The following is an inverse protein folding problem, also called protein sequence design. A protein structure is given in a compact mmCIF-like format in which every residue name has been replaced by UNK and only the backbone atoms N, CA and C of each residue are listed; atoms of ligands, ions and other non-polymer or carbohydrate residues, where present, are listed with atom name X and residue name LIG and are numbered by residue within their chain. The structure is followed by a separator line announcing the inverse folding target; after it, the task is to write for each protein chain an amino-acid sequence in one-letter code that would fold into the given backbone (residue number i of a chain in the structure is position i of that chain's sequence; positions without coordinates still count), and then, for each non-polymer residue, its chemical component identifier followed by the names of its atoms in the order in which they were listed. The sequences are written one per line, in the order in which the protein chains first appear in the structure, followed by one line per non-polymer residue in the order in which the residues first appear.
data_IF_807001629222
#
_entry.id   IF_807001629222
#
_cell.length_a   1.000
_cell.length_b   1.000
_cell.length_c   1.000
_cell.angle_alpha   90.00
_cell.angle_beta   90.00
_cell.angle_gamma   90.00
#
_symmetry.space_group_name_H-M   'P 1'
#
loop_
_entity.id
_entity.type
_entity.pdbx_description
1 polymer ?
#
# COMPACT_ATOMS: atom_id res chain seq x y z
N UNK A 1 -4.31 -27.51 -33.57
CA UNK A 1 -3.61 -26.51 -33.14
C UNK A 1 -3.61 -25.95 -31.87
N UNK A 2 -2.01 -25.14 -31.03
CA UNK A 2 -1.99 -25.07 -29.72
C UNK A 2 -2.39 -23.85 -30.09
N UNK A 3 -3.28 -22.81 -28.78
CA UNK A 3 -4.21 -22.15 -28.80
C UNK A 3 -3.37 -20.76 -28.26
N UNK A 4 -3.50 -19.74 -28.51
CA UNK A 4 -2.27 -18.06 -28.73
C UNK A 4 -1.81 -17.94 -27.45
N UNK A 5 -3.05 -18.41 -26.39
CA UNK A 5 -3.16 -18.30 -24.85
C UNK A 5 -1.93 -19.09 -24.28
N UNK A 6 -1.71 -20.46 -24.96
CA UNK A 6 -0.41 -20.82 -24.48
C UNK A 6 1.09 -20.57 -25.28
N UNK A 7 0.91 -20.09 -27.04
CA UNK A 7 1.97 -20.15 -27.03
C UNK A 7 2.16 -18.61 -27.99
N UNK A 8 1.68 -17.48 -27.43
CA UNK A 8 2.47 -16.36 -27.55
C UNK A 8 3.14 -16.14 -26.39
N UNK A 9 4.42 -15.62 -26.19
CA UNK A 9 5.27 -15.56 -25.19
C UNK A 9 4.34 -14.86 -24.27
N UNK A 10 3.91 -13.44 -24.49
CA UNK A 10 3.70 -12.49 -23.65
C UNK A 10 2.34 -13.30 -22.92
N UNK A 11 1.35 -13.81 -23.77
CA UNK A 11 -0.08 -13.98 -23.55
C UNK A 11 -0.06 -15.46 -22.30
N UNK A 12 1.36 -16.21 -22.92
CA UNK A 12 1.54 -17.27 -21.93
C UNK A 12 1.80 -17.30 -20.33
N UNK A 13 2.31 -15.98 -20.09
CA UNK A 13 2.74 -15.96 -18.54
C UNK A 13 1.51 -15.28 -18.21
N UNK A 14 0.03 -14.51 -18.64
CA UNK A 14 -0.75 -14.45 -17.99
C UNK A 14 -1.75 -15.29 -18.12
N UNK A 15 -1.51 -16.56 -19.21
CA UNK A 15 -2.03 -17.78 -18.91
C UNK A 15 -1.78 -18.99 -17.60
N UNK A 16 -0.39 -18.65 -17.67
CA UNK A 16 -0.12 -19.46 -16.20
C UNK A 16 0.01 -19.13 -14.70
N UNK A 17 -0.38 -18.00 -14.62
CA UNK A 17 -0.23 -17.29 -13.30
C UNK A 17 -1.66 -16.76 -13.25
N UNK A 18 -2.65 -16.70 -14.08
CA UNK A 18 -3.89 -16.10 -13.70
C UNK A 18 -5.25 -16.86 -14.52
N UNK A 19 -5.19 -17.56 -15.26
CA UNK A 19 -6.10 -18.42 -16.12
C UNK A 19 -5.88 -19.56 -15.72
N UNK A 20 -5.29 -21.18 -16.01
CA UNK A 20 -4.84 -22.00 -16.34
C UNK A 20 -3.82 -22.07 -15.10
N UNK A 21 -3.69 -21.49 -13.96
CA UNK A 21 -3.19 -21.28 -12.48
C UNK A 21 -4.13 -22.55 -11.95
N UNK A 22 -3.67 -23.69 -11.67
CA UNK A 22 -3.65 -24.53 -10.72
C UNK A 22 -3.92 -24.14 -9.37
N UNK A 23 -5.24 -24.05 -8.87
CA UNK A 23 -5.19 -23.69 -7.18
C UNK A 23 -5.65 -24.92 -6.73
N UNK A 24 -5.34 -25.00 -5.08
CA UNK A 24 -6.54 -25.66 -4.23
C UNK A 24 -7.67 -25.39 -4.46
N UNK A 25 -8.63 -26.55 -3.95
CA UNK A 25 -10.40 -26.09 -4.64
C UNK A 25 -10.79 -25.91 -3.44
N UNK A 26 -10.24 -26.02 -2.11
CA UNK A 26 -10.79 -25.62 -0.80
C UNK A 26 -10.10 -23.58 -0.31
N UNK A 27 -9.14 -23.44 -1.02
CA UNK A 27 -8.66 -22.19 -0.20
C UNK A 27 -10.24 -20.97 0.08
N UNK A 28 -9.98 -20.49 1.47
CA UNK A 28 -11.05 -19.87 2.17
C UNK A 28 -11.10 -18.21 1.89
N UNK A 29 -12.07 -17.19 1.98
CA UNK A 29 -12.32 -15.89 2.15
C UNK A 29 -10.93 -15.56 2.44
N UNK A 30 -9.98 -16.19 3.27
CA UNK A 30 -8.94 -15.35 3.73
C UNK A 30 -7.72 -15.27 2.57
N UNK A 31 -7.75 -16.01 1.20
CA UNK A 31 -6.84 -16.06 0.17
C UNK A 31 -6.94 -14.56 -0.55
N UNK A 32 -8.30 -14.31 -0.35
CA UNK A 32 -8.64 -12.84 -1.11
C UNK A 32 -7.79 -11.87 -1.12
N UNK A 33 -7.26 -11.81 0.12
CA UNK A 33 -6.36 -10.41 0.53
C UNK A 33 -5.17 -10.68 -0.51
N UNK A 34 -4.82 -11.55 -1.12
CA UNK A 34 -3.59 -11.63 -2.05
C UNK A 34 -3.87 -10.69 -3.16
N UNK A 35 -5.02 -10.67 -3.86
CA UNK A 35 -5.95 -10.24 -5.06
C UNK A 35 -6.23 -8.59 -4.77
N UNK A 36 -6.92 -8.35 -3.40
CA UNK A 36 -7.09 -6.98 -2.75
C UNK A 36 -6.19 -6.16 -2.47
N UNK A 37 -5.17 -6.89 -1.88
CA UNK A 37 -3.65 -6.00 -2.12
C UNK A 37 -3.53 -5.61 -3.57
N UNK A 38 -3.05 -5.96 -4.38
CA UNK A 38 -3.06 -6.16 -5.57
C UNK A 38 -3.75 -4.85 -6.07
N UNK A 39 -5.03 -4.71 -5.74
CA UNK A 39 -6.02 -3.60 -6.54
C UNK A 39 -5.82 -2.44 -5.10
N UNK A 40 -5.63 -2.44 -4.48
CA UNK A 40 -4.98 -1.45 -3.51
C UNK A 40 -4.07 -0.51 -4.18
N UNK A 41 -3.10 -1.55 -4.48
CA UNK A 41 -1.74 -0.77 -5.14
C UNK A 41 -2.49 -0.03 -6.33
N UNK A 42 -2.73 -0.77 -6.81
CA UNK A 42 -3.27 0.09 -8.42
C UNK A 42 -4.35 1.22 -8.26
N UNK A 43 -4.97 0.65 -6.90
CA UNK A 43 -5.61 2.42 -6.60
C UNK A 43 -5.09 3.31 -5.97
N UNK A 44 -3.99 3.10 -5.30
CA UNK A 44 -2.90 4.57 -4.94
C UNK A 44 -1.85 4.73 -5.67
N UNK A 45 -1.84 3.96 -6.78
CA UNK A 45 -1.03 4.85 -7.80
C UNK A 45 -1.49 5.40 -8.43
N UNK A 46 -2.85 5.49 -8.91
CA UNK A 46 -3.37 5.70 -9.89
C UNK A 46 -4.17 7.03 -9.06
N UNK A 47 -4.78 7.34 -8.04
CA UNK A 47 -4.97 8.03 -7.33
C UNK A 47 -4.11 9.28 -6.71
N UNK A 48 -2.84 8.22 -6.65
CA UNK A 48 -1.33 9.09 -6.00
C UNK A 48 -1.08 10.14 -6.92
N UNK A 49 -1.33 9.80 -8.39
CA UNK A 49 -0.73 10.19 -9.98
C UNK A 49 -1.31 11.40 -10.04
N UNK A 50 -3.21 11.18 -9.63
CA UNK A 50 -3.71 12.27 -10.34
C UNK A 50 -3.32 13.59 -8.77
N UNK A 51 -3.11 13.12 -8.15
CA UNK A 51 -3.11 14.31 -6.77
C UNK A 51 -1.39 14.73 -7.11
N UNK A 52 -0.65 14.06 -7.49
CA UNK A 52 0.72 14.89 -7.83
C UNK A 52 0.71 15.63 -9.25
N UNK A 53 -0.01 15.61 -9.97
CA UNK A 53 -0.59 16.57 -10.85
C UNK A 53 -0.65 18.00 -10.51
N UNK A 54 -0.95 18.19 -8.90
CA UNK A 54 -2.15 19.26 -8.39
C UNK A 54 -1.28 19.33 -7.06
N UNK A 55 -0.46 18.64 -6.70
CA UNK A 55 0.31 19.11 -5.76
C UNK A 55 1.37 19.65 -5.53
N UNK A 56 1.95 20.23 -4.70
CA UNK A 56 3.26 20.98 -4.57
C UNK A 56 4.22 20.66 -3.31
N UNK A 57 5.25 20.62 -3.52
CA UNK A 57 6.37 20.21 -2.30
C UNK A 57 7.19 21.02 -1.92
N UNK A 58 6.40 22.34 -1.50
CA UNK A 58 6.92 23.21 -0.51
C UNK A 58 6.23 23.63 0.78
N UNK A 59 7.43 23.66 2.22
CA UNK A 59 6.57 24.08 2.67
C UNK A 59 5.47 25.44 2.91
N UNK A 60 5.71 26.20 2.06
CA UNK A 60 4.23 27.13 2.17
C UNK A 60 3.66 27.22 1.23
N UNK A 61 3.22 26.08 0.37
CA UNK A 61 2.20 26.12 -0.29
C UNK A 61 2.06 24.35 -0.34
N UNK A 62 2.24 23.21 0.12
CA UNK A 62 2.09 21.49 0.56
C UNK A 62 0.37 21.89 1.12
N UNK A 63 0.04 22.57 2.41
CA UNK A 63 -1.35 22.29 2.55
C UNK A 63 -2.03 22.97 2.02
N UNK A 64 -1.98 24.44 1.39
CA UNK A 64 -2.40 24.74 0.35
C UNK A 64 -2.77 24.24 -0.36
N UNK A 65 -1.63 23.75 -1.21
CA UNK A 65 -2.15 22.92 -2.26
C UNK A 65 -3.20 21.48 -2.47
N UNK A 66 -3.17 20.84 -1.23
CA UNK A 66 -3.62 19.43 -0.77
C UNK A 66 -5.14 19.98 -0.57
N UNK A 67 -5.83 21.60 -0.20
CA UNK A 67 -6.61 22.07 -0.02
C UNK A 67 -7.33 22.42 -1.31
N UNK A 68 -6.72 23.05 -2.25
CA UNK A 68 -6.92 23.58 -3.64
C UNK A 68 -7.18 22.09 -4.26
N UNK A 69 -6.56 20.75 -3.81
CA UNK A 69 -7.04 20.08 -4.67
C UNK A 69 -8.50 19.52 -4.01
N UNK A 70 -8.87 19.63 -3.01
CA UNK A 70 -10.32 19.11 -2.44
C UNK A 70 -11.24 20.24 -2.49
N UNK A 71 -10.74 21.53 -3.12
CA UNK A 71 -11.97 22.68 -3.37
C UNK A 71 -11.90 23.19 -4.80
N UNK A 72 -11.26 23.38 -5.87
CA UNK A 72 -11.34 23.76 -6.97
C UNK A 72 -10.80 22.20 -7.92
N UNK A 73 -10.20 21.59 -7.52
CA UNK A 73 -10.01 20.86 -8.16
C UNK A 73 -11.37 19.69 -8.75
N UNK A 74 -11.53 19.40 -10.70
CA UNK A 74 -12.73 18.72 -10.35
C UNK A 74 -13.06 17.30 -9.84
N UNK A 75 -13.78 16.56 -8.82
CA UNK A 75 -13.78 15.50 -8.44
C UNK A 75 -12.49 15.02 -7.71
N UNK A 76 -11.57 16.68 -7.03
CA UNK A 76 -10.44 16.34 -6.29
C UNK A 76 -10.34 15.92 -4.60
N UNK A 77 -11.72 16.24 -4.37
CA UNK A 77 -12.03 15.57 -3.09
C UNK A 77 -11.94 14.26 -3.08
N UNK A 78 -12.72 13.69 -4.02
CA UNK A 78 -13.17 12.41 -4.21
C UNK A 78 -11.82 11.59 -4.23
N UNK A 79 -10.76 12.00 -4.85
CA UNK A 79 -9.78 10.97 -5.54
C UNK A 79 -8.90 11.01 -3.81
N UNK A 80 -8.90 12.47 -3.30
CA UNK A 80 -7.83 12.63 -2.11
C UNK A 80 -8.54 12.05 -1.09
N UNK A 81 -9.56 11.44 -1.00
CA UNK A 81 -10.08 10.78 0.10
C UNK A 81 -10.31 9.09 -0.44
N UNK A 82 -10.19 9.32 -1.79
CA UNK A 82 -10.09 7.35 -2.16
C UNK A 82 -8.58 7.31 -2.24
N UNK A 83 -7.56 7.86 -2.15
CA UNK A 83 -6.26 8.20 -1.78
C UNK A 83 -6.24 7.76 -0.09
N UNK A 84 -6.77 9.05 0.73
CA UNK A 84 -6.25 9.24 2.20
C UNK A 84 -7.31 7.47 2.80
N UNK A 85 -8.48 7.38 2.44
CA UNK A 85 -9.22 5.96 3.28
C UNK A 85 -8.72 4.45 2.23
N UNK A 86 -7.92 4.39 0.96
CA UNK A 86 -7.17 3.40 0.89
C UNK A 86 -5.90 3.30 0.99
N UNK A 87 -5.21 3.75 1.72
CA UNK A 87 -4.07 3.56 2.25
C UNK A 87 -4.70 2.98 3.60
N UNK A 88 -5.51 3.44 4.24
CA UNK A 88 -6.11 2.66 5.58
C UNK A 88 -6.46 1.32 4.92
N UNK A 89 -7.42 0.77 4.41
CA UNK A 89 -8.06 -0.20 3.64
C UNK A 89 -6.50 -1.06 3.31
N UNK A 90 -5.57 -0.44 2.51
CA UNK A 90 -3.97 -1.04 2.29
C UNK A 90 -3.41 -1.44 3.85
N UNK A 91 -3.52 -1.33 4.49
CA UNK A 91 -2.92 -1.84 6.08
C UNK A 91 -4.01 -2.39 6.53
N UNK A 92 -5.48 -2.84 6.73
CA UNK A 92 -6.40 -3.78 7.27
C UNK A 92 -6.27 -4.79 6.07
N UNK A 93 -5.90 -5.00 4.96
CA UNK A 93 -5.92 -6.05 4.53
C UNK A 93 -4.39 -6.85 4.64
N UNK A 94 -3.10 -5.81 4.31
CA UNK A 94 -2.09 -6.43 4.80
C UNK A 94 -2.26 -7.17 6.05
N UNK A 95 -2.55 -6.54 7.46
CA UNK A 95 -3.27 -7.11 8.12
C UNK A 95 -3.86 -8.90 7.91
N UNK A 96 -4.74 -8.10 7.71
CA UNK A 96 -5.49 -9.90 7.68
C UNK A 96 -4.57 -10.96 6.34
N UNK A 97 -3.82 -10.20 5.57
CA UNK A 97 -3.13 -11.18 4.75
C UNK A 97 -1.99 -11.86 5.68
N UNK A 98 -1.38 -11.30 6.51
CA UNK A 98 -0.49 -11.19 7.30
C UNK A 98 -0.82 -12.58 8.30
N UNK A 99 -2.36 -12.20 9.17
CA UNK A 99 -2.93 -12.99 9.97
C UNK A 99 -3.19 -13.91 9.27
N UNK A 100 -3.48 -14.48 8.10
CA UNK A 100 -3.83 -15.75 7.95
C UNK A 100 -2.73 -16.41 7.30
N UNK A 101 -1.34 -15.98 6.77
CA UNK A 101 -0.35 -16.43 6.80
C UNK A 101 0.43 -16.91 7.85
N UNK A 102 0.43 -16.70 8.93
CA UNK A 102 0.87 -17.39 10.73
C UNK A 102 -0.26 -18.42 11.27
N UNK A 103 -1.75 -17.67 10.33
CA UNK A 103 -2.89 -18.83 11.03
C UNK A 103 -2.53 -20.64 10.29
N UNK A 104 -2.69 -20.04 9.37
CA UNK A 104 -2.39 -21.28 8.06
C UNK A 104 -1.12 -21.78 7.72
N UNK A 105 0.15 -21.53 8.77
CA UNK A 105 1.44 -21.60 8.20
C UNK A 105 2.08 -21.37 7.28
N UNK A 106 1.72 -20.62 6.17
CA UNK A 106 2.22 -20.38 4.60
C UNK A 106 3.73 -19.43 4.70
N UNK A 107 4.37 -19.05 6.36
CA UNK A 107 5.06 -18.70 6.10
C UNK A 107 6.49 -19.63 6.59
N UNK A 108 5.84 -20.66 6.02
CA UNK A 108 6.89 -22.14 5.93
C UNK A 108 7.45 -21.77 4.09
N UNK A 109 6.57 -21.26 3.10
CA UNK A 109 7.41 -20.71 1.86
C UNK A 109 8.17 -19.51 1.97
N UNK A 110 9.27 -19.85 2.63
CA UNK A 110 10.09 -18.96 3.46
C UNK A 110 10.87 -17.60 2.16
N UNK A 111 10.75 -17.79 1.12
CA UNK A 111 11.14 -16.80 -0.17
C UNK A 111 10.05 -16.11 -0.22
N UNK A 112 8.90 -16.68 -0.35
CA UNK A 112 7.44 -15.43 -0.47
C UNK A 112 7.59 -14.84 0.63
N UNK A 113 7.42 -15.48 2.02
CA UNK A 113 7.51 -14.71 3.25
C UNK A 113 8.19 -14.05 3.51
N UNK A 114 9.44 -14.05 3.54
CA UNK A 114 10.34 -12.97 3.41
C UNK A 114 10.58 -11.69 2.61
N UNK A 115 10.04 -12.22 1.33
CA UNK A 115 9.54 -10.88 0.56
C UNK A 115 7.93 -10.42 0.88
N UNK A 116 7.08 -11.26 1.26
CA UNK A 116 6.08 -10.11 2.03
C UNK A 116 6.16 -9.52 3.52
N UNK A 117 7.29 -10.14 4.30
CA UNK A 117 8.33 -9.01 5.08
C UNK A 117 8.96 -7.57 4.81
N UNK A 118 9.60 -7.60 3.41
CA UNK A 118 9.79 -6.95 3.17
C UNK A 118 9.01 -5.54 2.44
N UNK A 119 8.30 -6.39 1.51
CA UNK A 119 7.20 -5.88 1.38
C UNK A 119 6.12 -5.06 2.02
N UNK A 120 6.16 -5.31 3.65
CA UNK A 120 4.98 -5.08 4.67
C UNK A 120 6.42 -3.37 5.10
N UNK A 121 7.56 -3.66 5.15
CA UNK A 121 8.51 -2.36 5.19
C UNK A 121 8.40 -1.24 4.59
N UNK A 122 8.47 -2.25 3.23
CA UNK A 122 8.21 -1.02 1.78
C UNK A 122 6.74 -0.01 2.23
N UNK A 123 5.81 -0.60 1.97
CA UNK A 123 4.18 -0.29 2.30
C UNK A 123 4.45 0.92 3.64
N UNK A 124 4.51 0.42 4.52
CA UNK A 124 4.82 1.61 5.89
C UNK A 124 5.70 2.44 6.02
N UNK A 125 7.00 2.36 5.12
CA UNK A 125 8.03 3.73 4.85
C UNK A 125 6.98 4.95 3.43
N UNK A 126 6.21 4.03 2.50
CA UNK A 126 5.41 4.78 1.55
C UNK A 126 4.39 5.10 2.16
N UNK A 127 3.26 4.71 3.15
CA UNK A 127 2.10 5.42 3.51
C UNK A 127 3.02 6.47 4.89
N UNK A 128 4.30 6.21 5.51
CA UNK A 128 4.56 7.51 6.37
C UNK A 128 5.05 8.62 5.70
N UNK A 129 5.74 8.65 4.92
CA UNK A 129 5.79 9.50 3.76
C UNK A 129 4.96 10.08 3.06
N UNK A 130 3.65 9.64 2.90
CA UNK A 130 2.40 10.04 2.08
C UNK A 130 2.04 10.61 3.61
N UNK A 131 1.71 10.57 4.07
CA UNK A 131 1.20 11.12 5.99
C UNK A 131 1.51 12.50 5.58
N UNK A 132 3.11 12.79 5.29
CA UNK A 132 4.05 14.39 5.82
C UNK A 132 3.21 15.31 5.05
N UNK A 133 3.12 14.77 3.68
CA UNK A 133 2.58 15.39 2.21
C UNK A 133 1.72 16.63 2.74
N UNK A 134 0.94 16.01 3.58
CA UNK A 134 -0.72 17.31 3.31
C UNK A 134 0.00 18.50 4.30
N UNK A 135 1.47 18.25 5.31
CA UNK A 135 2.35 19.41 5.73
C UNK A 135 0.92 19.90 7.32
N UNK A 136 0.42 19.22 7.49
CA UNK A 136 -0.42 19.34 8.75
C UNK A 136 0.10 19.48 10.14
N UNK A 137 -0.44 19.34 11.09
CA UNK A 137 0.24 19.65 12.67
C UNK A 137 0.53 17.73 12.82
N UNK A 138 -0.26 16.92 12.65
CA UNK A 138 0.20 15.44 12.52
C UNK A 138 1.30 15.10 11.64
N UNK A 139 0.91 15.19 10.38
CA UNK A 139 2.32 15.11 9.58
C UNK A 139 3.59 15.72 10.29
N UNK A 140 3.44 17.18 10.42
CA UNK A 140 4.81 17.36 10.62
C UNK A 140 5.58 16.73 12.11
N UNK A 141 4.43 16.93 13.20
CA UNK A 141 5.08 16.29 14.39
C UNK A 141 5.29 15.22 14.47
N UNK A 142 4.41 14.28 13.85
CA UNK A 142 4.96 12.57 13.19
C UNK A 142 6.04 12.34 12.97
N UNK A 143 6.32 13.00 11.67
CA UNK A 143 7.82 13.18 11.10
C UNK A 143 9.06 13.27 12.38
N UNK A 144 8.82 14.69 13.01
CA UNK A 144 9.61 14.58 13.75
C UNK A 144 10.31 14.02 13.92
N UNK A 145 9.25 12.92 15.01
CA UNK A 145 8.86 12.32 16.34
C UNK A 145 9.49 10.87 16.43
N UNK A 146 8.95 10.47 14.95
CA UNK A 146 9.38 9.37 14.08
C UNK A 146 10.95 9.04 13.68
N UNK A 147 11.23 10.22 12.72
CA UNK A 147 12.37 10.00 12.57
C UNK A 147 13.89 9.93 13.46
N UNK A 148 13.36 11.31 14.45
CA UNK A 148 14.53 11.05 15.54
C UNK A 148 14.33 9.82 16.26
N UNK A 149 13.78 9.47 16.62
CA UNK A 149 13.98 7.22 17.10
C UNK A 149 15.51 7.66 16.75
N UNK A 150 16.40 7.42 15.30
CA UNK A 150 17.59 7.03 14.77
C UNK A 150 18.27 7.68 15.51
N UNK A 151 18.37 8.90 16.19
CA UNK A 151 19.38 9.47 17.14
C UNK A 151 19.66 8.43 18.01
N UNK A 152 18.43 7.66 18.80
CA UNK A 152 19.16 6.42 19.60
C UNK A 152 19.99 5.40 19.10
N UNK A 153 20.72 6.01 17.55
CA UNK A 153 21.89 4.76 17.23
C UNK A 153 22.95 4.98 18.07
N UNK A 154 23.72 4.76 18.68
CA UNK A 154 25.53 5.00 18.93
C UNK A 154 26.06 5.33 18.09
N UNK A 155 26.91 6.24 18.20
CA UNK A 155 27.84 7.06 17.34
C UNK A 155 27.42 7.80 15.70
N UNK A 156 26.46 7.21 15.66
CA UNK A 156 25.90 7.69 13.77
C UNK A 156 24.73 8.30 13.90
N UNK A 157 23.95 8.06 15.24
CA UNK A 157 22.43 8.24 14.89
C UNK A 157 22.01 10.05 14.85
N UNK A 158 22.37 11.05 15.78
CA UNK A 158 22.61 12.23 15.55
C UNK A 158 22.68 12.60 14.05
N UNK A 159 23.50 12.31 13.61
CA UNK A 159 24.20 12.27 11.83
C UNK A 159 23.29 11.56 11.28
N UNK A 160 22.86 10.57 11.53
CA UNK A 160 22.11 9.87 10.56
C UNK A 160 20.43 10.82 10.48
N UNK A 161 20.31 11.18 11.54
CA UNK A 161 18.84 11.83 11.53
C UNK A 161 19.08 13.66 10.59
N UNK A 162 19.79 14.41 10.93
CA UNK A 162 19.97 15.39 10.20
C UNK A 162 20.23 15.43 8.76
N UNK A 163 21.16 13.89 8.38
CA UNK A 163 21.35 13.70 6.92
C UNK A 163 19.82 13.08 6.41
N UNK A 164 19.17 12.31 6.75
CA UNK A 164 17.56 12.35 6.55
C UNK A 164 16.71 13.31 6.05
N UNK A 165 16.96 14.53 6.85
CA UNK A 165 15.97 15.77 7.41
C UNK A 165 16.39 16.41 5.95
N UNK A 166 17.87 16.68 6.01
CA UNK A 166 18.75 17.73 4.89
C UNK A 166 19.05 18.58 5.73
N UNK A 167 18.58 19.10 6.96
CA UNK A 167 19.08 20.76 8.03
C UNK A 167 19.21 20.03 9.32
N UNK A 168 18.78 20.68 10.68
CA UNK A 168 18.67 20.70 11.96
C UNK A 168 17.67 20.19 11.94
N UNK A 169 16.39 20.21 11.53
CA UNK A 169 14.99 19.92 11.80
C UNK A 169 14.18 19.90 10.44
N UNK A 170 13.16 18.53 10.68
CA UNK A 170 12.03 18.30 9.30
C UNK A 170 11.75 19.93 8.74
N UNK A 171 12.30 20.27 7.80
CA UNK A 171 11.90 21.73 7.22
C UNK A 171 11.70 20.91 5.28
N UNK A 172 11.69 21.98 4.42
CA UNK A 172 11.36 22.33 2.99
C UNK A 172 12.55 20.76 2.50
N UNK A 173 13.39 20.74 2.82
CA UNK A 173 14.51 19.11 2.25
C UNK A 173 13.80 18.14 2.80
N UNK A 174 13.34 18.30 3.69
CA UNK A 174 12.82 17.00 4.25
C UNK A 174 11.16 16.83 3.23
N UNK A 175 10.19 17.62 2.96
CA UNK A 175 9.33 17.20 2.90
C UNK A 175 9.68 17.09 0.85
N UNK A 176 10.71 17.80 0.55
CA UNK A 176 10.82 17.54 -0.82
C UNK A 176 11.46 16.36 -1.20
N UNK A 177 12.14 15.71 -0.54
CA UNK A 177 12.73 14.42 -0.60
C UNK A 177 11.39 13.33 -0.38
N UNK A 178 11.02 13.34 0.79
CA UNK A 178 9.82 12.62 1.20
C UNK A 178 8.69 12.58 0.27
N UNK A 179 8.61 13.70 -0.46
CA UNK A 179 7.80 13.28 -2.05
C UNK A 179 8.21 12.38 -2.83
N UNK A 180 9.32 12.65 -3.21
CA UNK A 180 10.17 12.21 -4.63
C UNK A 180 10.55 10.84 -3.62
N UNK A 181 10.61 10.36 -2.48
CA UNK A 181 10.11 8.73 -2.31
C UNK A 181 9.05 8.08 -2.10
N UNK A 182 8.35 8.90 -1.76
CA UNK A 182 6.64 8.09 -1.81
C UNK A 182 6.00 8.46 -3.46
N UNK A 183 6.66 9.53 -4.01
CA UNK A 183 6.09 8.78 -5.60
C UNK A 183 6.94 7.64 -6.11
N UNK A 184 8.36 7.34 -5.76
CA UNK A 184 8.99 6.46 -6.38
C UNK A 184 8.77 4.91 -5.60
N UNK A 185 8.43 4.76 -4.17
CA UNK A 185 8.32 3.39 -3.43
C UNK A 185 7.04 2.84 -4.10
N UNK A 186 6.37 3.06 -4.43
CA UNK A 186 4.84 2.28 -5.12
C UNK A 186 5.50 1.56 -6.45
N UNK A 187 6.32 1.83 -7.30
CA UNK A 187 6.57 0.88 -8.33
C UNK A 187 7.86 -0.26 -7.75
N UNK A 188 8.46 0.57 -6.73
CA UNK A 188 9.28 -0.79 -6.29
C UNK A 188 9.00 -1.67 -5.57
N UNK A 189 7.36 -1.22 -5.36
CA UNK A 189 6.13 -2.16 -4.27
C UNK A 189 6.16 -2.82 -5.60
N UNK A 190 5.21 -2.37 -6.60
CA UNK A 190 5.21 -3.19 -7.60
C UNK A 190 5.62 -4.10 -8.37
N UNK A 191 7.12 -4.10 -8.57
CA UNK A 191 7.99 -4.99 -9.04
C UNK A 191 8.76 -6.50 -8.10
N UNK A 192 8.27 -5.55 -6.54
CA UNK A 192 8.52 -6.46 -5.54
C UNK A 192 7.20 -7.25 -5.35
N UNK A 193 5.99 -7.01 -6.06
CA UNK A 193 4.80 -7.90 -5.66
C UNK A 193 4.90 -9.24 -6.62
N UNK A 194 5.75 -8.69 -7.90
CA UNK A 194 6.04 -9.27 -9.33
C UNK A 194 7.35 -10.69 -8.54
N UNK A 195 7.82 -10.02 -7.38
CA UNK A 195 8.79 -11.59 -7.30
C UNK A 195 7.98 -11.83 -6.37
N UNK A 196 7.22 -11.59 -5.49
CA UNK A 196 6.80 -12.22 -4.30
C UNK A 196 5.85 -13.37 -5.17
N UNK A 197 5.09 -12.94 -6.06
CA UNK A 197 4.09 -13.62 -7.12
C UNK A 197 5.15 -14.78 -7.97
N UNK A 198 6.49 -14.30 -8.12
CA UNK A 198 7.43 -15.50 -8.71
C UNK A 198 7.29 -16.76 -7.73
N UNK A 199 7.59 -16.59 -6.57
CA UNK A 199 8.03 -17.38 -5.96
C UNK A 199 6.48 -18.10 -5.13
N UNK A 200 5.21 -17.33 -5.32
CA UNK A 200 4.53 -18.04 -5.13
C UNK A 200 4.01 -19.15 -6.07
N UNK A 201 4.66 -19.07 -7.45
CA UNK A 201 3.81 -19.43 -8.09
C UNK A 201 5.22 -21.01 -8.92
N UNK A 202 6.29 -21.00 -7.75
CA UNK A 202 6.88 -22.26 -7.53
C UNK A 202 6.14 -23.43 -6.86
N UNK A 203 5.69 -22.57 -5.88
CA UNK A 203 5.01 -23.98 -4.59
C UNK A 203 3.45 -23.66 -4.90
N UNK A 204 3.16 -23.16 -5.42
CA UNK A 204 1.46 -23.26 -5.49
C UNK A 204 1.15 -22.48 -4.44
N UNK A 205 -0.28 -22.04 -4.01
CA UNK A 205 -1.16 -22.08 -3.12
C UNK A 205 -1.11 -22.65 -1.59
N UNK A 206 -0.86 -22.21 -0.30
CA UNK A 206 -1.08 -23.57 0.48
C UNK A 206 -2.69 -23.67 0.96
N UNK A 207 -3.35 -24.31 1.42
CA UNK A 207 -4.63 -23.98 1.64
C UNK A 207 -5.15 -24.17 3.27
N UNK A 208 -6.16 -24.03 3.62
CA UNK A 208 -7.05 -23.98 5.08
C UNK A 208 -6.57 -25.34 5.44
N UNK A 209 -6.39 -27.05 4.84
CA UNK A 209 -6.03 -27.87 5.93
C UNK A 209 -4.32 -28.08 6.01
N UNK A 210 -3.88 -27.08 5.45
CA UNK A 210 -2.43 -27.51 5.76
C UNK A 210 -2.01 -28.83 5.08
N UNK A 211 -2.83 -29.47 4.17
CA UNK A 211 -2.51 -30.63 3.60
C UNK A 211 -1.87 -30.36 2.20
N UNK A 212 -1.20 -31.12 1.09
CA UNK A 212 -0.98 -31.27 0.31
C UNK A 212 -1.94 -30.72 -0.87
N UNK A 213 -2.62 -30.34 -1.72
CA UNK A 213 -3.73 -30.32 -2.46
C UNK A 213 -3.25 -30.88 -4.18
N UNK A 214 -2.46 -31.31 -4.34
CA UNK A 214 -2.27 -31.91 -5.73
C UNK A 214 -2.98 -32.23 -6.40
N UNK A 215 -4.07 -33.61 -5.54
CA UNK A 215 -4.88 -34.56 -5.78
C UNK A 215 -6.17 -33.80 -5.90
N UNK A 216 -6.34 -32.60 -5.88
CA UNK A 216 -7.45 -31.77 -5.92
C UNK A 216 -7.60 -30.42 -6.15
N UNK A 217 -6.70 -29.80 -7.49
CA UNK A 217 -6.53 -28.75 -7.80
C UNK A 217 -7.56 -28.44 -9.02
N UNK A 218 -8.02 -27.22 -8.98
CA UNK A 218 -9.00 -26.66 -10.31
C UNK A 218 -8.25 -25.39 -10.74
N UNK A 219 -8.56 -25.06 -12.01
CA UNK A 219 -7.69 -23.95 -12.46
C UNK A 219 -8.70 -22.40 -12.06
N UNK A 220 -7.61 -21.30 -12.11
CA UNK A 220 -7.90 -20.61 -10.68
C UNK A 220 -9.39 -19.77 -12.05
N UNK A 221 -8.84 -19.21 -13.30
CA UNK A 221 -10.55 -19.33 -14.08
C UNK A 221 -11.01 -20.24 -14.46
N UNK A 222 -13.02 -20.26 -14.00
CA UNK A 222 -13.69 -19.31 -13.63
C UNK A 222 -13.55 -18.48 -11.55
N UNK A 223 -13.04 -19.92 -11.11
CA UNK A 223 -13.66 -20.19 -9.87
C UNK A 223 -12.88 -19.26 -8.83
N UNK A 224 -11.63 -18.69 -9.00
CA UNK A 224 -11.13 -17.63 -8.03
C UNK A 224 -11.28 -16.20 -8.81
N UNK A 225 -11.61 -16.28 -10.01
CA UNK A 225 -11.60 -14.99 -10.49
C UNK A 225 -12.94 -14.66 -10.07
N UNK A 226 -14.31 -15.29 -10.54
CA UNK A 226 -15.20 -14.89 -9.82
C UNK A 226 -15.58 -14.42 -8.45
N UNK A 227 -14.78 -15.35 -7.73
CA UNK A 227 -15.03 -15.01 -6.27
C UNK A 227 -13.84 -13.64 -5.78
N UNK A 228 -12.91 -13.78 -6.70
CA UNK A 228 -12.16 -12.31 -6.36
C UNK A 228 -12.64 -10.64 -6.85
N UNK A 229 -13.63 -11.34 -7.82
CA UNK A 229 -14.81 -10.15 -8.00
C UNK A 229 -15.22 -9.53 -7.15
N UNK A 230 -15.85 -10.77 -6.32
CA UNK A 230 -16.87 -10.63 -5.19
C UNK A 230 -15.93 -9.83 -4.09
N UNK A 231 -15.16 -10.06 -3.60
CA UNK A 231 -14.00 -9.41 -2.93
C UNK A 231 -13.69 -7.99 -2.67
N UNK A 232 -13.51 -7.93 -4.12
CA UNK A 232 -13.30 -6.23 -5.23
C UNK A 232 -14.83 -5.79 -4.57
N UNK A 233 -16.05 -6.24 -5.15
CA UNK A 233 -17.24 -5.70 -4.71
C UNK A 233 -17.29 -5.08 -3.37
N UNK A 234 -16.85 -6.24 -2.15
CA UNK A 234 -17.54 -5.56 -0.76
C UNK A 234 -15.93 -4.98 -0.30
N UNK A 235 -14.73 -4.24 -0.89
CA UNK A 235 -14.05 -3.80 -0.75
C UNK A 235 -14.52 -2.30 -1.22
N UNK A 236 -14.68 -2.67 -2.57
CA UNK A 236 -15.21 -1.09 -3.08
C UNK A 236 -16.39 -0.42 -2.52
N UNK A 237 -17.45 -1.49 -1.83
CA UNK A 237 -18.73 -0.94 -1.22
C UNK A 237 -18.31 -0.02 0.52
N UNK A 238 -17.01 -0.98 0.94
CA UNK A 238 -16.48 0.08 2.42
C UNK A 238 -16.15 1.16 1.98
N UNK A 239 -14.88 0.96 1.31
CA UNK A 239 -14.37 2.02 0.82
C UNK A 239 -15.25 3.29 0.07
N UNK A 240 -15.69 3.08 -0.63
CA UNK A 240 -17.24 4.20 -0.90
C UNK A 240 -17.95 4.80 0.30
N UNK A 241 -18.39 3.71 1.13
CA UNK A 241 -19.18 4.48 2.50
C UNK A 241 -18.45 5.06 3.58
N UNK A 242 -17.34 4.64 3.75
CA UNK A 242 -16.17 5.81 4.24
C UNK A 242 -15.89 7.08 3.64
N UNK A 243 -15.67 7.35 2.05
CA UNK A 243 -15.72 8.06 1.74
C UNK A 243 -16.95 9.12 1.59
N UNK A 244 -17.69 8.65 1.15
CA UNK A 244 -18.67 9.52 1.02
C UNK A 244 -19.59 9.73 2.20
N UNK A 245 -19.55 9.13 3.08
CA UNK A 245 -20.73 9.28 4.48
C UNK A 245 -19.50 9.76 6.25
N UNK A 246 -18.02 9.21 5.78
CA UNK A 246 -17.21 9.21 7.14
C UNK A 246 -16.34 9.57 6.43
N UNK A 247 -15.71 10.43 5.76
CA UNK A 247 -14.17 10.58 5.03
C UNK A 247 -12.69 10.62 5.68
N UNK A 248 -13.23 11.34 7.49
CA UNK A 248 -12.33 11.60 8.26
C UNK A 248 -12.48 10.32 9.52
N UNK A 249 -13.30 9.68 8.87
CA UNK A 249 -13.40 8.51 10.66
C UNK A 249 -11.61 7.96 11.19
N UNK A 250 -10.86 7.62 9.86
CA UNK A 250 -9.98 7.70 9.71
C UNK A 250 -9.11 8.47 10.57
N UNK A 251 -8.82 9.20 10.54
CA UNK A 251 -8.22 10.47 10.22
C UNK A 251 -8.13 11.27 11.46
N UNK A 252 -6.77 11.92 11.65
CA UNK A 252 -7.08 13.32 12.93
C UNK A 252 -7.52 14.37 12.47
N UNK A 253 -8.21 15.39 13.40
CA UNK A 253 -9.11 16.36 12.99
C UNK A 253 -7.48 17.53 13.51
N UNK A 254 -6.72 17.45 14.01
CA UNK A 254 -5.17 18.25 14.33
C UNK A 254 -4.22 18.47 12.50
N UNK A 255 -4.40 17.13 11.68
CA UNK A 255 -3.88 17.12 10.75
C UNK A 255 -4.83 18.21 9.28
N UNK A 256 -5.84 19.09 10.29
CA UNK A 256 -6.40 19.83 9.18
C UNK A 256 -6.03 21.40 10.06
N UNK A 257 -4.85 21.82 10.34
CA UNK A 257 -4.40 22.57 10.91
C UNK A 257 -3.17 22.47 10.33
N UNK A 258 -2.85 23.84 9.82
CA UNK A 258 -1.13 24.04 9.08
C UNK A 258 -0.03 23.63 10.25
N UNK A 259 0.85 22.92 9.78
CA UNK A 259 2.29 22.35 10.26
C UNK A 259 2.65 24.03 11.48
N UNK A 260 2.97 23.90 12.28
CA UNK A 260 3.37 24.92 13.53
C UNK A 260 4.71 24.55 14.53
N UNK A 261 5.56 24.50 14.12
CA UNK A 261 6.83 24.11 14.72
C UNK A 261 7.14 24.71 15.92
N UNK A 262 6.71 25.90 16.81
CA UNK A 262 6.35 26.22 17.82
C UNK A 262 5.16 25.95 18.79
N UNK A 263 4.48 24.94 18.15
CA UNK A 263 2.85 24.65 18.79
C UNK A 263 2.68 23.30 18.70
N UNK A 264 3.24 22.33 19.79
CA UNK A 264 3.11 20.58 19.70
C UNK A 264 1.49 20.08 20.02
N UNK A 265 1.40 19.53 19.02
CA UNK A 265 -0.79 19.00 19.48
C UNK A 265 -0.13 18.23 20.98
N UNK A 266 -1.25 18.00 21.53
CA UNK A 266 -1.73 17.51 22.96
C UNK A 266 -1.16 15.79 22.68
N UNK A 267 -1.97 15.08 22.11
CA UNK A 267 -1.81 14.06 21.68
C UNK A 267 -1.82 13.31 20.45
#
# INVERSE_FOLDING_TARGET
MTNLRKSHPLIKIINHSFIDLPAPSNISAWWNFGSLLGVCLILQIITGLFLAMHYTADTTTAFSSVTHICRDVNYGWLIRYAHANGASMFFIFLYFHIGRGIYYGSYTFMETWNIGVILLFAVMATAFMGYVLPWGQMSFWGATVITNLLSAIPYIGPTLVEWIWGGFSVDKATLTRFFAFHFVLPFIITAMVMIHLLFLHETGSNNPSGLNSDSDKIPFHPYYTIKDILGLLFMLLTLMTLILFSPDLLGDPDNYTPANPLNTPPH
#
